data_IF_830475131229
#
_entry.id   IF_830475131229
#
_cell.length_a   1.000
_cell.length_b   1.000
_cell.length_c   1.000
_cell.angle_alpha   90.00
_cell.angle_beta   90.00
_cell.angle_gamma   90.00
#
_symmetry.space_group_name_H-M   'P 1'
#
loop_
_entity.id
_entity.type
_entity.pdbx_description
1 polymer ?
#
# COMPACT_ATOMS: atom_id res chain seq x y z
N UNK A 1 18.62 -14.63 -12.13
CA UNK A 1 17.15 -14.41 -12.12
C UNK A 1 17.04 -14.08 -10.33
N UNK A 2 17.24 -13.08 -9.90
CA UNK A 2 17.62 -12.77 -7.94
C UNK A 2 16.56 -13.14 -7.96
N UNK A 3 16.59 -14.13 -6.51
CA UNK A 3 15.07 -14.63 -6.33
C UNK A 3 14.19 -13.86 -5.70
N UNK A 4 14.75 -12.86 -5.27
CA UNK A 4 13.54 -11.13 -4.63
C UNK A 4 12.51 -11.07 -6.41
N UNK A 5 13.45 -10.82 -6.96
CA UNK A 5 12.62 -10.30 -8.38
C UNK A 5 11.13 -11.30 -8.34
N UNK A 6 11.41 -12.49 -8.76
CA UNK A 6 10.47 -13.70 -9.11
C UNK A 6 9.35 -13.06 -7.34
N UNK A 7 10.00 -12.97 -6.55
CA UNK A 7 8.64 -13.44 -5.74
C UNK A 7 7.74 -12.11 -5.64
N UNK A 8 8.28 -10.99 -5.96
CA UNK A 8 7.62 -10.00 -6.19
C UNK A 8 6.98 -9.60 -7.68
N UNK A 9 7.16 -10.61 -8.37
CA UNK A 9 6.73 -10.39 -9.83
C UNK A 9 5.03 -11.61 -8.88
N UNK A 10 5.34 -12.78 -8.88
CA UNK A 10 4.29 -13.73 -8.52
C UNK A 10 3.27 -12.93 -7.05
N UNK A 11 3.77 -11.50 -6.51
CA UNK A 11 3.27 -11.17 -5.39
C UNK A 11 2.01 -9.64 -6.39
N UNK A 12 2.84 -9.28 -6.90
CA UNK A 12 1.93 -8.61 -7.92
C UNK A 12 1.14 -8.67 -9.41
N UNK A 13 1.41 -10.15 -9.61
CA UNK A 13 0.70 -10.89 -11.00
C UNK A 13 -0.85 -10.86 -9.94
N UNK A 14 -0.16 -11.61 -8.38
CA UNK A 14 -1.76 -11.87 -7.63
C UNK A 14 -2.82 -10.75 -6.84
N UNK A 15 -1.86 -9.53 -6.91
CA UNK A 15 -2.65 -8.75 -6.34
C UNK A 15 -3.54 -8.25 -7.45
N UNK A 16 -2.83 -7.62 -8.64
CA UNK A 16 -3.55 -6.99 -9.59
C UNK A 16 -4.47 -7.35 -10.18
N UNK A 17 -4.82 -8.98 -10.34
CA UNK A 17 -5.83 -10.08 -10.68
C UNK A 17 -7.25 -9.52 -9.39
N UNK A 18 -6.77 -9.43 -8.45
CA UNK A 18 -7.90 -9.48 -7.39
C UNK A 18 -8.77 -7.71 -7.68
N UNK A 19 -9.88 -8.14 -7.20
CA UNK A 19 -11.07 -6.91 -7.47
C UNK A 19 -10.53 -5.73 -6.55
N UNK A 20 -9.93 -6.20 -5.20
CA UNK A 20 -9.16 -5.39 -4.52
C UNK A 20 -8.14 -3.74 -4.98
N UNK A 21 -7.69 -4.63 -6.36
CA UNK A 21 -6.57 -3.92 -6.89
C UNK A 21 -7.01 -2.59 -7.62
N UNK A 22 -8.23 -2.37 -7.69
CA UNK A 22 -8.86 -1.10 -8.17
C UNK A 22 -8.50 0.42 -7.75
N UNK A 23 -8.11 0.95 -8.58
CA UNK A 23 -7.48 2.10 -7.86
C UNK A 23 -6.05 2.20 -7.40
N UNK A 24 -5.17 1.20 -7.33
CA UNK A 24 -3.99 0.67 -6.50
C UNK A 24 -3.01 1.40 -7.72
N UNK A 25 -1.89 1.74 -7.76
CA UNK A 25 -0.72 1.38 -8.22
C UNK A 25 0.43 1.57 -7.91
N UNK A 26 1.43 0.95 -7.83
CA UNK A 26 3.25 0.66 -7.75
C UNK A 26 3.90 2.13 -7.41
N UNK A 27 4.41 2.29 -6.59
CA UNK A 27 4.90 3.44 -6.81
C UNK A 27 6.08 3.43 -6.19
N UNK A 28 7.67 4.53 -5.60
CA UNK A 28 8.58 4.00 -5.04
C UNK A 28 9.68 3.92 -5.57
N UNK A 29 10.98 3.39 -4.85
CA UNK A 29 12.06 2.95 -5.75
C UNK A 29 12.49 1.95 -6.23
N UNK A 30 11.53 1.35 -6.36
CA UNK A 30 11.33 -0.20 -7.27
C UNK A 30 10.83 0.06 -8.68
N UNK A 31 9.65 0.94 -8.91
CA UNK A 31 9.57 1.46 -9.90
C UNK A 31 10.47 2.09 -10.63
N UNK A 32 11.42 3.14 -9.56
CA UNK A 32 12.59 3.82 -10.43
C UNK A 32 14.20 3.41 -10.12
N UNK A 33 13.98 1.96 -9.31
CA UNK A 33 15.30 0.93 -9.56
C UNK A 33 14.99 0.09 -10.72
N UNK A 34 13.80 -1.26 -10.87
CA UNK A 34 13.89 -1.82 -12.16
C UNK A 34 14.02 -1.10 -13.50
N UNK A 35 13.53 0.21 -13.29
CA UNK A 35 13.02 1.26 -14.92
C UNK A 35 14.58 1.74 -14.74
N UNK A 36 15.22 2.60 -14.02
CA UNK A 36 15.92 3.80 -14.08
C UNK A 36 17.23 3.49 -13.30
N UNK A 37 17.85 2.99 -12.28
CA UNK A 37 19.03 2.99 -12.13
C UNK A 37 19.02 1.03 -11.00
N UNK A 38 20.47 1.04 -11.75
CA UNK A 38 20.35 -0.34 -11.02
C UNK A 38 21.07 -0.51 -9.69
N UNK A 39 21.11 0.19 -8.89
CA UNK A 39 22.28 0.67 -8.02
C UNK A 39 21.78 -0.03 -6.25
N UNK A 40 20.36 0.01 -6.08
CA UNK A 40 20.06 -0.51 -4.55
C UNK A 40 18.69 -1.83 -5.15
N UNK A 41 19.13 -2.93 -3.82
CA UNK A 41 18.18 -3.74 -3.82
C UNK A 41 17.39 -3.49 -2.63
N UNK A 42 15.80 -2.59 -3.40
CA UNK A 42 14.39 -2.54 -2.93
C UNK A 42 13.99 -3.95 -2.62
N UNK A 43 13.91 -4.12 -1.55
CA UNK A 43 13.30 -5.39 -1.16
C UNK A 43 11.43 -5.25 -0.85
N UNK A 44 11.46 -4.06 -1.57
CA UNK A 44 10.15 -3.57 -1.17
C UNK A 44 8.78 -3.32 -2.15
N UNK A 45 7.61 -3.32 -1.96
CA UNK A 45 6.52 -3.64 -2.78
C UNK A 45 5.53 -1.80 -2.12
N UNK A 46 5.76 -0.53 -2.43
CA UNK A 46 5.02 0.49 -1.94
C UNK A 46 3.45 0.08 -3.03
N UNK A 47 2.40 0.46 -2.85
CA UNK A 47 1.11 0.48 -3.55
C UNK A 47 0.24 1.24 -2.87
N UNK A 48 0.16 1.87 -3.68
CA UNK A 48 -0.71 3.37 -3.15
C UNK A 48 -2.49 3.51 -4.37
N UNK A 49 -3.39 3.52 -3.51
CA UNK A 49 -4.35 4.06 -3.48
C UNK A 49 -4.99 5.91 -3.15
N UNK A 50 -5.36 6.43 -4.19
CA UNK A 50 -6.33 7.98 -4.04
C UNK A 50 -7.93 7.27 -3.68
N UNK A 51 -8.72 6.70 -4.00
CA UNK A 51 -9.67 6.00 -3.83
C UNK A 51 -9.95 6.08 -2.18
N UNK A 52 -10.81 6.83 -1.97
CA UNK A 52 -11.38 7.44 -0.20
C UNK A 52 -12.01 6.19 0.28
N UNK A 53 -12.97 5.77 -0.64
CA UNK A 53 -13.60 4.53 -0.64
C UNK A 53 -12.85 2.95 -0.35
N UNK A 54 -11.33 2.61 -0.78
CA UNK A 54 -11.22 1.40 -0.57
C UNK A 54 -11.24 0.83 0.45
N UNK A 55 -11.77 -0.24 0.45
CA UNK A 55 -11.75 -1.02 1.82
C UNK A 55 -10.69 -1.83 2.31
N UNK A 56 -10.13 -1.27 3.07
CA UNK A 56 -8.62 -1.93 3.63
C UNK A 56 -8.40 -2.66 4.43
N UNK A 57 -10.15 -3.25 4.59
CA UNK A 57 -10.48 -4.78 5.75
C UNK A 57 -10.27 -5.66 4.64
N UNK A 58 -10.80 -5.05 3.36
CA UNK A 58 -10.88 -6.16 2.04
C UNK A 58 -10.13 -6.71 1.49
N UNK A 59 -8.95 -5.53 1.24
CA UNK A 59 -7.65 -5.08 1.08
C UNK A 59 -6.98 -6.10 2.11
N UNK A 60 -6.90 -6.32 3.32
CA UNK A 60 -6.30 -6.85 4.10
C UNK A 60 -6.37 -8.50 4.22
N UNK A 61 -7.78 -8.58 3.94
CA UNK A 61 -7.91 -10.12 3.82
C UNK A 61 -7.51 -10.52 2.44
N UNK A 62 -7.41 -9.59 1.03
CA UNK A 62 -6.92 -10.42 0.23
C UNK A 62 -5.43 -10.36 -0.07
N UNK A 63 -5.05 -9.73 0.58
CA UNK A 63 -2.69 -9.77 0.86
C UNK A 63 -2.91 -10.59 1.99
N UNK A 64 -3.31 -11.39 2.79
CA UNK A 64 -3.64 -12.77 3.89
C UNK A 64 -3.60 -13.87 2.65
N UNK A 65 -4.55 -13.66 2.11
CA UNK A 65 -4.91 -14.84 0.87
C UNK A 65 -3.51 -15.19 0.14
N UNK A 66 -3.20 -13.75 -0.50
CA UNK A 66 -1.98 -13.99 -1.73
C UNK A 66 -0.99 -14.50 -0.56
N UNK A 67 -0.31 -14.01 0.41
CA UNK A 67 0.56 -14.69 1.30
C UNK A 67 0.73 -16.16 1.51
N UNK A 68 -0.47 -16.46 1.90
CA UNK A 68 -0.64 -17.81 2.42
C UNK A 68 -0.72 -18.74 0.90
N UNK A 69 -1.26 -18.01 -0.55
CA UNK A 69 -1.11 -19.16 -1.74
C UNK A 69 0.04 -19.24 -2.61
N UNK A 70 1.14 -18.24 -1.51
CA UNK A 70 2.45 -17.73 -1.94
C UNK A 70 3.61 -19.02 -0.75
N UNK A 71 2.60 -19.42 0.60
CA UNK A 71 3.68 -20.11 1.10
C UNK A 71 4.29 -19.05 2.23
N UNK A 72 4.01 -17.75 2.37
CA UNK A 72 5.09 -16.68 2.97
C UNK A 72 4.65 -16.85 4.67
N UNK A 73 5.79 -16.91 5.29
CA UNK A 73 5.70 -16.54 6.68
C UNK A 73 6.08 -14.77 6.90
N UNK A 74 4.47 -14.63 7.70
CA UNK A 74 4.86 -12.82 8.23
C UNK A 74 5.80 -13.17 9.21
N UNK A 75 6.81 -12.05 9.27
CA UNK A 75 7.59 -11.70 10.12
C UNK A 75 7.34 -10.54 11.32
N UNK A 76 6.51 -9.54 10.22
CA UNK A 76 5.64 -8.52 11.02
C UNK A 76 4.69 -7.96 10.34
N UNK A 77 3.72 -7.19 11.07
CA UNK A 77 2.40 -6.42 10.35
C UNK A 77 2.01 -5.37 11.15
N UNK A 78 1.60 -4.57 10.29
CA UNK A 78 0.52 -3.52 10.71
C UNK A 78 -0.50 -3.15 10.05
N UNK A 79 -1.35 -2.65 10.76
CA UNK A 79 -2.66 -2.79 10.09
C UNK A 79 -3.54 -1.39 10.53
N UNK A 80 -4.07 -0.62 9.54
CA UNK A 80 -4.69 0.61 10.20
C UNK A 80 -5.62 1.17 8.93
N UNK A 81 -6.87 1.65 9.55
CA UNK A 81 -7.55 2.05 8.32
C UNK A 81 -6.78 2.60 7.03
N UNK A 82 -5.87 3.24 7.12
CA UNK A 82 -5.26 3.53 5.76
C UNK A 82 -3.88 3.47 5.28
N UNK A 83 -3.55 2.27 6.28
CA UNK A 83 -1.78 1.78 5.90
C UNK A 83 -2.03 0.50 6.22
N UNK A 84 -1.31 -0.32 5.12
CA UNK A 84 -1.31 -1.84 5.68
C UNK A 84 0.40 -2.23 5.50
N UNK A 85 1.04 -2.53 6.44
CA UNK A 85 2.53 -2.73 5.95
C UNK A 85 2.41 -4.84 6.21
N UNK A 86 3.45 -5.38 5.52
CA UNK A 86 4.04 -6.94 5.82
C UNK A 86 4.92 -7.10 5.46
N UNK A 87 5.85 -7.64 6.17
CA UNK A 87 7.23 -7.92 5.99
C UNK A 87 6.76 -9.45 6.02
N UNK A 88 7.47 -9.83 5.10
CA UNK A 88 7.13 -11.74 5.33
C UNK A 88 8.13 -12.35 4.61
N UNK A 89 8.73 -13.65 5.11
CA UNK A 89 9.70 -14.74 4.07
C UNK A 89 9.22 -16.16 4.18
N UNK A 90 9.84 -16.48 2.55
CA UNK A 90 9.46 -17.91 2.25
C UNK A 90 10.81 -18.53 2.54
N UNK A 91 10.13 -19.96 2.11
CA UNK A 91 11.14 -21.12 3.00
C UNK A 91 12.40 -20.99 2.64
N UNK A 92 12.98 -20.40 1.93
CA UNK A 92 14.42 -19.95 1.09
C UNK A 92 14.86 -19.14 1.78
N UNK A 93 14.63 -18.20 2.98
CA UNK A 93 14.86 -16.92 3.58
C UNK A 93 14.57 -15.74 3.10
N UNK A 94 14.19 -15.83 1.63
CA UNK A 94 13.63 -14.49 0.86
C UNK A 94 12.47 -13.80 1.89
N UNK A 95 13.08 -12.69 1.63
CA UNK A 95 12.14 -11.35 2.15
C UNK A 95 11.52 -10.60 0.94
N UNK A 96 9.94 -10.61 1.84
CA UNK A 96 9.82 -9.55 0.79
C UNK A 96 8.98 -8.45 1.68
N UNK A 97 9.02 -7.19 1.33
CA UNK A 97 8.35 -6.03 2.39
C UNK A 97 7.13 -5.90 1.21
N UNK A 98 5.95 -5.44 1.85
CA UNK A 98 4.38 -4.87 0.86
C UNK A 98 4.04 -3.94 2.07
N UNK A 99 3.86 -2.36 1.27
CA UNK A 99 3.50 -1.43 2.23
C UNK A 99 1.76 -1.19 1.19
N UNK A 100 0.87 -1.09 1.51
CA UNK A 100 -0.71 -0.95 1.04
C UNK A 100 -1.14 0.59 1.86
N UNK A 101 -1.25 1.58 0.92
CA UNK A 101 -1.00 3.07 1.48
C UNK A 101 -2.36 4.00 0.84
N UNK A 102 -3.05 4.03 1.70
CA UNK A 102 -4.40 4.91 1.37
C UNK A 102 -3.51 6.42 1.38
N UNK A 103 -3.64 6.83 0.44
CA UNK A 103 -2.94 7.98 0.21
C UNK A 103 -4.09 9.51 -0.39
N UNK A 104 -4.79 9.51 0.43
CA UNK A 104 -5.98 10.37 0.24
C UNK A 104 -5.54 12.07 0.82
N UNK A 105 -5.63 13.15 0.73
CA UNK A 105 -5.28 14.41 1.11
C UNK A 105 -6.47 14.33 2.68
N UNK A 106 -5.78 14.35 3.71
CA UNK A 106 -6.19 15.05 4.90
C UNK A 106 -7.16 15.91 5.61
N UNK A 107 -8.41 15.95 5.12
CA UNK A 107 -9.16 16.99 5.03
C UNK A 107 -9.31 17.42 6.28
N UNK A 108 -8.43 18.54 6.75
CA UNK A 108 -7.97 19.28 8.56
C UNK A 108 -9.19 20.28 8.65
N UNK A 109 -10.18 20.03 8.17
CA UNK A 109 -11.29 21.00 8.46
C UNK A 109 -12.84 21.00 9.84
N UNK A 110 -12.64 21.65 10.80
CA UNK A 110 -13.25 21.57 11.71
C UNK A 110 -14.51 21.75 10.99
N UNK A 111 -15.80 21.27 10.54
CA UNK A 111 -17.01 21.69 9.96
C UNK A 111 -17.91 22.69 11.37
N UNK A 112 -18.04 23.59 11.46
CA UNK A 112 -18.89 24.13 12.22
C UNK A 112 -19.95 24.85 11.74
N UNK A 113 -21.14 24.65 12.63
CA UNK A 113 -22.44 24.92 12.58
C UNK A 113 -22.86 26.26 12.74
N UNK A 114 -22.79 27.36 11.62
CA UNK A 114 -22.99 28.91 11.86
C UNK A 114 -24.59 29.15 11.04
N UNK A 115 -25.99 29.02 11.92
CA UNK A 115 -27.11 29.37 11.62
C UNK A 115 -27.59 28.52 10.20
N UNK A 116 -27.34 26.97 10.71
CA UNK A 116 -27.55 26.04 9.98
C UNK A 116 -26.92 25.64 8.29
N UNK A 117 -25.99 26.66 8.46
CA UNK A 117 -24.82 26.25 7.17
C UNK A 117 -23.96 25.46 7.99
N UNK A 118 -23.30 24.49 7.66
CA UNK A 118 -21.84 24.19 7.53
C UNK A 118 -21.04 24.60 6.25
N UNK A 119 -20.14 25.20 7.34
CA UNK A 119 -19.01 25.74 6.41
C UNK A 119 -17.52 24.84 7.06
N UNK A 120 -16.64 24.47 5.84
CA UNK A 120 -15.69 24.03 6.30
C UNK A 120 -14.55 25.53 6.06
N UNK A 121 -13.84 25.32 7.35
CA UNK A 121 -12.69 26.63 7.55
C UNK A 121 -11.53 25.87 6.74
N UNK A 122 -11.58 26.42 5.54
CA UNK A 122 -9.94 25.94 5.23
C UNK A 122 -9.08 27.03 5.69
N UNK A 123 -7.91 26.15 6.57
CA UNK A 123 -6.88 27.31 7.61
C UNK A 123 -6.55 28.24 6.42
N UNK A 124 -7.01 29.58 6.94
CA UNK A 124 -6.26 30.67 6.38
C UNK A 124 -4.53 30.31 6.62
N UNK A 125 -3.64 30.41 5.73
CA UNK A 125 -2.42 30.41 5.55
C UNK A 125 -2.33 31.94 5.95
N UNK A 126 -1.75 32.44 7.18
CA UNK A 126 -1.47 33.58 7.80
C UNK A 126 0.06 33.64 6.95
N UNK A 127 0.33 34.79 6.49
CA UNK A 127 1.13 34.94 5.94
C UNK A 127 2.80 34.91 6.07
#
# INVERSE_FOLDING_TARGET
>A
MDGNTALQDQFLARFFTNVVSDGFYLTGGTALARFYFHHRESIDLDLFTNQLDADFDAVNRAVLGILQALSLRIQSQVTTPTFLQYIVVDASGVTLKVDLVKDVPVHFGVTREVGGLRKDQALSAHA
#
